data_IF_090979571999
#
_entry.id   IF_090979571999
#
_cell.length_a   1.000
_cell.length_b   1.000
_cell.length_c   1.000
_cell.angle_alpha   90.00
_cell.angle_beta   90.00
_cell.angle_gamma   90.00
#
_symmetry.space_group_name_H-M   'P 1'
#
loop_
_entity.id
_entity.type
_entity.pdbx_description
1 polymer ?
#
# COMPACT_ATOMS: atom_id res chain seq x y z
N UNK A 1 -33.93 -10.90 -21.10
CA UNK A 1 -32.29 -11.48 -20.34
C UNK A 1 -31.10 -11.10 -21.46
N UNK A 2 -30.30 -10.28 -20.38
CA UNK A 2 -29.31 -9.41 -21.35
C UNK A 2 -28.54 -9.81 -20.20
N UNK A 3 -26.87 -10.64 -20.47
CA UNK A 3 -26.14 -10.78 -19.33
C UNK A 3 -25.39 -9.49 -18.97
N UNK A 4 -25.32 -9.15 -17.22
CA UNK A 4 -24.69 -8.33 -17.06
C UNK A 4 -22.94 -9.03 -17.10
N UNK A 5 -22.44 -8.19 -17.89
CA UNK A 5 -20.87 -8.06 -17.69
C UNK A 5 -20.09 -7.52 -16.56
N UNK A 6 -20.07 -8.13 -15.70
CA UNK A 6 -19.71 -8.13 -14.15
C UNK A 6 -18.01 -7.67 -14.61
N UNK A 7 -17.25 -6.57 -14.38
CA UNK A 7 -16.45 -5.55 -14.93
C UNK A 7 -15.57 -5.30 -13.35
N UNK A 8 -15.65 -6.54 -12.84
CA UNK A 8 -15.48 -6.86 -11.27
C UNK A 8 -13.55 -7.34 -11.31
N UNK A 9 -12.77 -6.75 -11.16
CA UNK A 9 -11.05 -6.92 -10.53
C UNK A 9 -10.65 -6.29 -11.63
N UNK A 10 -10.44 -5.67 -12.57
CA UNK A 10 -9.46 -4.89 -13.07
C UNK A 10 -8.99 -3.58 -12.16
N UNK A 11 -7.85 -3.72 -11.96
CA UNK A 11 -7.11 -2.68 -11.16
C UNK A 11 -5.97 -2.54 -12.04
N UNK A 12 -5.53 -1.31 -12.68
CA UNK A 12 -4.96 -0.39 -13.52
C UNK A 12 -3.79 0.27 -12.51
N UNK A 13 -2.28 -0.62 -12.81
CA UNK A 13 -1.50 0.12 -11.68
C UNK A 13 -0.84 1.47 -12.44
N UNK A 14 -1.07 2.43 -12.15
CA UNK A 14 -0.44 3.87 -13.14
C UNK A 14 0.75 4.43 -12.35
N UNK A 15 1.98 4.26 -12.73
CA UNK A 15 3.48 4.99 -12.53
C UNK A 15 2.84 6.14 -12.01
N UNK A 16 2.60 6.61 -10.18
CA UNK A 16 2.58 8.47 -9.75
C UNK A 16 4.19 8.75 -10.48
N UNK A 17 4.46 9.24 -11.11
CA UNK A 17 6.10 9.63 -12.10
C UNK A 17 7.01 10.65 -11.08
N UNK A 18 5.73 10.96 -9.58
CA UNK A 18 6.68 11.52 -8.46
C UNK A 18 6.69 11.49 -7.56
N UNK A 19 5.70 10.22 -6.65
CA UNK A 19 5.04 10.23 -5.44
C UNK A 19 6.04 9.06 -5.04
N UNK A 20 7.36 9.01 -4.97
CA UNK A 20 8.34 8.23 -3.97
C UNK A 20 7.39 6.60 -3.74
N UNK A 21 7.45 6.09 -2.56
CA UNK A 21 7.03 4.67 -1.63
C UNK A 21 5.94 5.27 -0.45
N UNK A 22 4.85 4.71 -0.60
CA UNK A 22 3.87 4.43 0.17
C UNK A 22 2.29 3.83 -0.05
N UNK A 23 1.43 4.27 1.03
CA UNK A 23 0.07 4.10 0.80
C UNK A 23 -0.70 5.40 -0.02
N UNK A 24 -1.65 3.92 -0.88
CA UNK A 24 -2.46 5.32 -1.11
C UNK A 24 -3.47 6.15 0.03
N UNK A 25 -3.13 7.31 0.27
CA UNK A 25 -3.86 8.34 0.27
C UNK A 25 -3.51 8.21 1.80
N UNK A 26 -2.39 7.22 2.13
CA UNK A 26 -0.99 7.59 3.70
C UNK A 26 -0.97 8.61 3.60
N UNK A 27 -0.80 9.75 3.11
CA UNK A 27 -0.19 11.22 3.34
C UNK A 27 1.37 11.46 3.74
N UNK A 28 2.06 10.01 4.16
CA UNK A 28 3.66 9.70 3.94
C UNK A 28 4.05 8.95 2.84
N UNK A 29 5.09 9.66 1.99
CA UNK A 29 5.76 9.07 1.14
C UNK A 29 7.13 9.08 1.27
N UNK A 30 8.26 7.82 0.68
CA UNK A 30 9.51 7.69 1.10
C UNK A 30 10.28 7.77 -0.21
N UNK A 31 11.44 8.65 -0.53
CA UNK A 31 12.36 8.32 -2.25
C UNK A 31 12.36 6.98 -2.08
N UNK A 32 12.82 5.65 -1.02
CA UNK A 32 13.61 4.55 -1.25
C UNK A 32 12.08 3.61 -0.90
N UNK A 33 12.05 2.52 -1.30
CA UNK A 33 11.20 1.47 -0.90
C UNK A 33 12.06 0.86 0.68
N UNK A 34 13.38 0.85 1.14
CA UNK A 34 13.99 0.63 2.17
C UNK A 34 13.80 1.77 2.94
N UNK A 35 13.44 2.83 2.94
CA UNK A 35 13.17 3.85 4.15
C UNK A 35 11.20 3.46 4.25
N UNK A 36 10.98 2.89 3.35
CA UNK A 36 9.45 2.51 3.77
C UNK A 36 9.43 1.54 4.47
N UNK A 37 10.04 0.78 4.39
CA UNK A 37 10.40 -0.46 5.24
C UNK A 37 10.60 -0.27 6.41
N UNK A 38 12.08 0.54 6.64
CA UNK A 38 12.32 0.53 7.76
C UNK A 38 11.70 1.59 8.59
N UNK A 39 10.56 2.65 8.02
CA UNK A 39 9.95 3.38 8.79
C UNK A 39 8.44 2.44 9.49
N UNK A 40 8.21 1.25 8.45
CA UNK A 40 6.86 0.61 9.07
C UNK A 40 7.22 -0.33 9.48
N UNK A 41 8.85 -0.69 9.83
CA UNK A 41 9.47 -1.66 10.85
C UNK A 41 9.00 -1.45 12.52
N UNK A 42 8.71 -0.05 12.50
CA UNK A 42 8.92 0.30 14.06
C UNK A 42 7.43 1.18 14.05
N UNK A 43 6.89 1.86 12.85
CA UNK A 43 5.80 2.41 12.82
C UNK A 43 4.36 1.12 12.74
N UNK A 44 3.14 1.26 13.22
CA UNK A 44 1.78 0.33 12.72
C UNK A 44 1.06 0.77 11.54
N UNK A 45 1.09 -0.05 10.90
CA UNK A 45 0.08 0.24 9.96
C UNK A 45 -1.02 0.21 10.27
N UNK A 46 -1.67 0.16 11.24
CA UNK A 46 -3.01 0.54 12.03
C UNK A 46 -3.14 1.94 11.70
N UNK A 47 -2.54 2.85 11.80
CA UNK A 47 -2.58 4.36 11.16
C UNK A 47 -3.33 4.15 10.00
N UNK A 48 -3.24 3.59 9.08
CA UNK A 48 -3.44 3.72 7.25
C UNK A 48 -4.90 2.21 7.37
N UNK A 49 -4.67 1.74 8.32
CA UNK A 49 -6.40 0.48 8.06
C UNK A 49 -6.14 -0.26 9.64
N UNK A 50 -7.30 0.37 10.48
CA UNK A 50 -7.11 -0.21 11.56
C UNK A 50 -7.41 -1.28 11.41
N UNK A 51 -7.55 -2.38 10.77
CA UNK A 51 -7.85 -3.92 11.17
C UNK A 51 -6.36 -4.60 11.30
N UNK A 52 -5.43 -3.68 10.68
CA UNK A 52 -3.99 -4.23 10.41
C UNK A 52 -3.09 -3.51 11.85
N UNK A 53 -3.53 -4.48 12.73
CA UNK A 53 -2.95 -4.08 14.32
C UNK A 53 -0.97 -4.74 13.77
N UNK A 54 0.12 -4.70 13.10
CA UNK A 54 0.83 -4.95 13.38
C UNK A 54 2.33 -3.91 12.48
N UNK A 55 3.23 -4.14 12.72
CA UNK A 55 4.27 -3.31 11.97
C UNK A 55 5.18 -4.42 10.75
N UNK A 56 6.02 -4.17 10.29
CA UNK A 56 6.46 -4.86 8.76
C UNK A 56 7.37 -5.57 9.61
N UNK A 57 7.34 -6.60 10.62
CA UNK A 57 8.24 -7.44 11.46
C UNK A 57 9.21 -8.66 10.68
N UNK A 58 8.67 -9.03 9.60
CA UNK A 58 10.22 -9.89 9.10
C UNK A 58 9.63 -10.11 7.93
N UNK A 59 10.82 -9.77 6.95
CA UNK A 59 10.99 -10.12 5.65
C UNK A 59 10.81 -11.58 5.06
N UNK A 60 9.47 -11.11 4.07
CA UNK A 60 9.65 -12.61 3.29
C UNK A 60 11.48 -13.53 2.74
N UNK A 61 10.91 -14.84 3.08
CA UNK A 61 11.95 -15.42 2.28
C UNK A 61 12.44 -15.62 0.92
#
# INVERSE_FOLDING_TARGET
>A
MGRHRTTDGIFLIRPSASQGWGFENGGVYFVTIGDFVRYYANASLEEHNSEIKTTLRMPAL
#
